data_IF_029340302112
#
_entry.id   IF_029340302112
#
_cell.length_a   1.000
_cell.length_b   1.000
_cell.length_c   1.000
_cell.angle_alpha   90.00
_cell.angle_beta   90.00
_cell.angle_gamma   90.00
#
_symmetry.space_group_name_H-M   'P 1'
#
loop_
_entity.id
_entity.type
_entity.pdbx_description
1 polymer ?
#
# COMPACT_ATOMS: atom_id res chain seq x y z
N UNK A 1 67.16 1.83 25.18
CA UNK A 1 66.79 0.96 25.48
C UNK A 1 64.79 0.72 25.13
N UNK A 2 64.51 1.86 25.67
CA UNK A 2 63.18 2.69 26.28
C UNK A 2 62.42 2.73 24.68
N UNK A 3 63.54 4.13 23.96
CA UNK A 3 63.09 4.38 22.87
C UNK A 3 62.59 3.09 21.66
N UNK A 4 62.98 2.03 21.92
CA UNK A 4 63.15 0.84 20.85
C UNK A 4 62.03 0.26 21.32
N UNK A 5 61.43 -0.05 22.25
CA UNK A 5 59.91 -0.76 22.80
C UNK A 5 59.02 -0.06 22.36
N UNK A 6 58.62 1.76 22.86
CA UNK A 6 57.63 2.22 21.87
C UNK A 6 56.80 2.36 20.63
N UNK A 7 57.56 2.34 20.00
CA UNK A 7 57.81 2.33 18.49
C UNK A 7 57.21 0.58 17.94
N UNK A 8 57.47 -0.04 18.63
CA UNK A 8 56.64 -1.64 18.54
C UNK A 8 55.61 -1.43 18.76
N UNK A 9 55.06 -0.94 20.23
CA UNK A 9 53.35 -0.94 20.79
C UNK A 9 52.76 0.02 19.91
N UNK A 10 53.01 1.39 19.51
CA UNK A 10 52.87 2.21 18.66
C UNK A 10 52.56 1.22 16.86
N UNK A 11 53.45 0.73 16.32
CA UNK A 11 53.32 -0.10 15.43
C UNK A 11 51.93 -1.41 15.34
N UNK A 12 51.91 -2.45 16.29
CA UNK A 12 51.35 -3.26 16.62
C UNK A 12 49.58 -2.57 17.03
N UNK A 13 49.79 -1.23 17.70
CA UNK A 13 48.54 -0.77 17.43
C UNK A 13 47.75 -0.21 16.48
N UNK A 14 48.65 -0.05 15.26
CA UNK A 14 48.26 0.55 14.05
C UNK A 14 47.84 -0.25 13.36
N UNK A 15 48.62 -1.85 13.20
CA UNK A 15 47.86 -2.71 12.36
C UNK A 15 47.06 -3.33 12.92
N UNK A 16 46.77 -3.44 14.54
CA UNK A 16 45.23 -3.92 15.57
C UNK A 16 44.37 -2.90 14.64
N UNK A 17 44.54 -1.40 14.65
CA UNK A 17 43.21 -0.23 14.00
C UNK A 17 43.19 -1.21 12.87
N UNK A 18 44.13 -0.38 11.55
CA UNK A 18 43.75 -1.59 10.08
C UNK A 18 43.31 -2.47 10.03
N UNK A 19 43.68 -3.56 10.94
CA UNK A 19 42.86 -4.90 11.28
C UNK A 19 41.46 -5.36 11.68
N UNK A 20 41.13 -4.58 12.48
CA UNK A 20 39.86 -3.90 13.31
C UNK A 20 39.25 -3.25 11.70
N UNK A 21 39.69 -2.34 11.05
CA UNK A 21 38.90 -1.63 9.61
C UNK A 21 38.39 -2.17 9.07
N UNK A 22 39.57 -3.19 8.46
CA UNK A 22 39.63 -3.99 7.29
C UNK A 22 38.76 -5.68 7.79
N UNK A 23 38.52 -5.87 8.86
CA UNK A 23 37.45 -6.58 9.42
C UNK A 23 35.98 -5.93 9.44
N UNK A 24 35.75 -4.70 10.21
CA UNK A 24 34.56 -4.23 9.46
C UNK A 24 33.63 -3.89 8.19
N UNK A 25 34.95 -3.19 7.58
CA UNK A 25 34.73 -3.40 6.08
C UNK A 25 34.68 -4.84 5.55
N UNK A 26 34.72 -5.46 5.45
CA UNK A 26 34.77 -6.82 4.67
C UNK A 26 33.67 -7.62 5.14
N UNK A 27 33.39 -7.58 6.62
CA UNK A 27 32.38 -8.16 7.59
C UNK A 27 30.91 -7.23 7.66
N UNK A 28 30.84 -6.51 7.41
CA UNK A 28 29.64 -5.01 7.47
C UNK A 28 29.64 -4.64 6.77
N UNK A 29 30.49 -3.78 6.83
CA UNK A 29 30.59 -2.58 5.15
C UNK A 29 30.38 -3.28 3.67
N UNK A 30 31.27 -4.07 3.31
CA UNK A 30 31.52 -4.55 2.23
C UNK A 30 30.39 -5.90 1.95
N UNK A 31 29.54 -6.73 2.76
CA UNK A 31 28.60 -7.21 2.41
C UNK A 31 27.27 -6.61 2.47
N UNK A 32 27.32 -5.22 2.69
CA UNK A 32 26.06 -4.28 3.20
C UNK A 32 26.22 -3.06 1.39
N UNK A 33 27.66 -3.21 0.93
CA UNK A 33 27.80 -2.42 -0.33
C UNK A 33 28.01 -2.84 -1.38
N UNK A 34 28.41 -4.44 -1.19
CA UNK A 34 28.14 -5.38 -2.50
C UNK A 34 26.65 -5.39 -2.65
N UNK A 35 26.89 -4.22 -4.22
CA UNK A 35 25.56 -4.12 -4.62
C UNK A 35 25.65 -5.82 -5.14
N UNK A 36 25.23 -7.07 -5.34
CA UNK A 36 25.39 -8.04 -5.85
C UNK A 36 24.27 -7.58 -6.81
N UNK A 37 24.05 -7.65 -7.97
CA UNK A 37 23.32 -7.02 -8.94
C UNK A 37 22.48 -7.93 -8.97
N UNK A 38 21.09 -6.82 -8.75
CA UNK A 38 20.02 -7.27 -7.63
C UNK A 38 19.41 -8.62 -8.66
N UNK A 39 19.00 -9.93 -7.46
CA UNK A 39 18.00 -10.23 -8.18
C UNK A 39 16.67 -9.66 -8.58
N UNK A 40 16.34 -9.34 -9.97
CA UNK A 40 15.51 -8.00 -9.89
C UNK A 40 14.29 -8.50 -9.43
N UNK A 41 13.50 -8.70 -8.64
CA UNK A 41 12.35 -8.63 -7.41
C UNK A 41 11.44 -8.45 -8.37
N UNK A 42 10.47 -9.05 -9.17
CA UNK A 42 9.51 -8.24 -9.82
C UNK A 42 8.23 -8.08 -9.05
N UNK A 43 7.71 -7.33 -8.73
CA UNK A 43 6.21 -6.97 -8.10
C UNK A 43 5.36 -8.19 -8.79
N UNK A 44 4.95 -8.96 -7.73
CA UNK A 44 4.00 -10.66 -7.60
C UNK A 44 3.23 -9.72 -7.74
N UNK A 45 1.82 -10.63 -8.92
CA UNK A 45 0.41 -10.06 -9.56
C UNK A 45 -0.43 -11.18 -8.89
N UNK A 46 -1.58 -10.89 -8.69
CA UNK A 46 -2.81 -11.31 -8.19
C UNK A 46 -3.27 -11.97 -9.38
N UNK A 47 -4.26 -13.18 -9.23
CA UNK A 47 -4.54 -13.37 -10.55
C UNK A 47 -5.97 -12.57 -10.53
N UNK A 48 -5.95 -12.00 -11.53
CA UNK A 48 -6.32 -10.96 -12.51
C UNK A 48 -7.36 -11.83 -13.85
N UNK A 49 -8.53 -11.10 -14.12
CA UNK A 49 -9.38 -10.11 -13.30
C UNK A 49 -9.83 -10.59 -12.63
N UNK A 50 -10.42 -9.83 -11.28
CA UNK A 50 -11.03 -10.12 -10.04
C UNK A 50 -12.46 -10.47 -11.21
N UNK A 51 -13.21 -11.48 -10.28
CA UNK A 51 -14.44 -12.03 -10.94
C UNK A 51 -15.34 -12.74 -9.81
N UNK A 52 -16.32 -13.30 -9.59
CA UNK A 52 -17.59 -13.48 -9.23
C UNK A 52 -17.05 -15.22 -9.01
N UNK A 53 -17.13 -16.02 -8.20
CA UNK A 53 -16.46 -17.37 -8.08
C UNK A 53 -17.99 -18.26 -9.00
N UNK A 54 -17.81 -19.38 -8.85
CA UNK A 54 -18.62 -20.32 -9.57
C UNK A 54 -19.95 -20.47 -9.30
N UNK A 55 -20.07 -19.83 -8.04
CA UNK A 55 -20.95 -20.34 -6.84
C UNK A 55 -22.41 -19.06 -7.18
N UNK A 56 -21.58 -18.10 -7.66
CA UNK A 56 -22.07 -16.61 -8.03
C UNK A 56 -21.82 -15.95 -6.68
N UNK A 57 -20.69 -15.57 -6.12
CA UNK A 57 -20.25 -14.93 -4.88
C UNK A 57 -19.13 -14.03 -5.42
N UNK A 58 -18.85 -13.03 -4.25
CA UNK A 58 -17.76 -12.41 -4.54
C UNK A 58 -17.29 -11.42 -2.89
N UNK A 59 -16.34 -11.87 -2.11
CA UNK A 59 -16.66 -11.31 -1.15
C UNK A 59 -15.34 -10.31 -0.98
N UNK A 60 -16.19 -9.15 -0.13
CA UNK A 60 -14.98 -8.32 0.17
C UNK A 60 -14.76 -8.18 1.35
N UNK A 61 -13.69 -8.00 1.38
CA UNK A 61 -13.58 -7.71 3.38
C UNK A 61 -12.59 -6.10 3.62
N UNK A 62 -13.50 -5.33 4.03
CA UNK A 62 -12.70 -4.14 3.94
C UNK A 62 -12.32 -3.83 5.69
N UNK A 63 -11.14 -2.74 5.41
CA UNK A 63 -10.70 -2.60 6.67
C UNK A 63 -10.91 -0.98 6.15
N UNK A 64 -10.72 -0.32 7.59
CA UNK A 64 -10.50 1.13 7.81
C UNK A 64 -9.88 1.49 8.64
N UNK A 65 -8.75 2.74 9.17
CA UNK A 65 -8.99 4.23 10.05
C UNK A 65 -7.68 3.15 11.42
N UNK A 66 -6.96 2.28 10.34
CA UNK A 66 -5.98 1.11 11.17
C UNK A 66 -5.13 2.30 11.74
N UNK A 67 -4.89 3.45 11.46
CA UNK A 67 -3.93 4.37 12.28
C UNK A 67 -2.46 3.81 12.44
N UNK A 68 -1.89 3.10 11.25
CA UNK A 68 -1.15 2.41 12.07
C UNK A 68 0.05 3.12 12.24
N UNK A 69 1.18 2.93 13.05
CA UNK A 69 2.66 3.20 12.81
C UNK A 69 3.33 2.69 12.81
N UNK A 70 4.87 2.43 14.09
CA UNK A 70 5.95 1.21 13.86
C UNK A 70 5.63 0.04 14.33
N UNK A 71 4.79 -0.32 14.32
CA UNK A 71 4.49 -1.53 14.85
C UNK A 71 4.58 -1.78 15.99
N UNK A 72 5.71 -2.94 16.62
CA UNK A 72 5.73 -3.15 18.33
C UNK A 72 5.84 -1.91 18.63
N UNK A 73 6.29 -0.89 18.05
CA UNK A 73 7.16 0.30 19.56
C UNK A 73 5.99 1.24 19.24
N UNK A 74 4.78 1.39 18.47
CA UNK A 74 3.47 1.99 18.40
C UNK A 74 2.63 1.51 19.37
N UNK A 75 2.37 1.93 20.27
CA UNK A 75 1.88 2.09 21.69
C UNK A 75 -0.18 2.20 21.76
N UNK A 76 -0.59 1.33 21.97
CA UNK A 76 -2.35 1.89 21.43
C UNK A 76 -2.96 2.66 22.51
N UNK A 77 -3.67 3.89 22.22
CA UNK A 77 -4.34 4.59 22.83
C UNK A 77 -5.47 4.20 23.42
N UNK A 78 -6.73 4.78 24.38
CA UNK A 78 -8.19 4.69 24.81
C UNK A 78 -7.86 3.16 25.00
N UNK A 79 -7.06 2.47 25.74
CA UNK A 79 -7.19 0.81 26.37
C UNK A 79 -7.63 0.91 27.28
N UNK A 80 -7.71 -0.20 28.07
CA UNK A 80 -7.70 -0.54 29.29
C UNK A 80 -6.32 -0.49 30.16
N UNK A 81 -6.26 -0.13 31.58
CA UNK A 81 -4.86 0.22 32.04
C UNK A 81 -3.88 -1.03 31.79
N UNK A 82 -4.78 -1.82 32.15
CA UNK A 82 -4.50 -3.78 32.05
C UNK A 82 -3.78 -3.62 30.32
N UNK A 83 -3.98 -3.04 29.70
CA UNK A 83 -4.01 -3.36 28.05
C UNK A 83 -2.08 -2.68 27.75
N UNK A 84 -2.70 -1.34 28.54
CA UNK A 84 -1.40 -0.50 28.12
C UNK A 84 0.34 -0.49 27.76
N UNK A 85 0.59 -2.06 28.55
CA UNK A 85 2.08 -2.42 28.59
C UNK A 85 2.04 -3.53 27.68
N UNK A 86 1.56 -4.10 26.39
CA UNK A 86 1.01 -4.99 25.57
C UNK A 86 0.48 -4.93 24.24
N UNK A 87 -0.06 -3.76 24.35
CA UNK A 87 -1.03 -3.47 22.87
C UNK A 87 -0.19 -2.37 22.50
N UNK A 88 -0.19 -3.37 20.78
CA UNK A 88 1.00 -2.09 20.11
C UNK A 88 -0.14 -2.49 19.14
N UNK A 89 0.92 -1.82 18.02
CA UNK A 89 -0.26 -1.99 15.95
C UNK A 89 0.12 -3.55 16.19
N UNK A 90 0.87 -4.24 16.34
CA UNK A 90 0.74 -5.71 15.97
C UNK A 90 -0.88 -6.37 16.30
N UNK A 91 -1.18 -5.85 17.42
CA UNK A 91 -2.43 -6.45 17.60
C UNK A 91 -3.60 -6.35 16.51
N UNK A 92 -3.47 -4.92 15.75
CA UNK A 92 -4.09 -5.00 14.43
C UNK A 92 -3.74 -5.59 13.02
N UNK A 93 -2.21 -5.71 13.44
CA UNK A 93 -2.01 -6.89 12.22
C UNK A 93 -2.11 -8.67 12.76
N UNK A 94 -2.28 -8.59 13.92
CA UNK A 94 -2.78 -10.16 14.17
C UNK A 94 -4.55 -10.09 14.02
N UNK A 95 -5.08 -9.40 14.46
CA UNK A 95 -6.93 -9.36 14.17
C UNK A 95 -6.46 -9.64 12.55
N UNK A 96 -6.01 -8.34 11.48
CA UNK A 96 -6.33 -8.80 9.82
C UNK A 96 -5.92 -10.08 9.61
N UNK A 97 -5.08 -10.53 9.91
CA UNK A 97 -4.69 -12.03 9.79
C UNK A 97 -5.26 -12.98 10.15
N UNK A 98 -5.91 -13.07 10.87
CA UNK A 98 -6.78 -13.68 11.63
C UNK A 98 -8.45 -13.84 10.55
N UNK A 99 -8.80 -12.29 10.40
CA UNK A 99 -9.90 -12.31 9.53
C UNK A 99 -9.96 -12.37 8.11
N UNK A 100 -8.71 -12.17 7.89
CA UNK A 100 -8.04 -12.69 6.15
C UNK A 100 -8.63 -14.33 5.83
N UNK A 101 -8.18 -15.26 7.30
CA UNK A 101 -8.11 -16.35 7.25
C UNK A 101 -8.95 -16.94 7.64
N UNK A 102 -10.22 -16.43 8.02
CA UNK A 102 -11.32 -16.96 8.64
C UNK A 102 -12.40 -16.43 7.41
N UNK A 103 -12.27 -15.25 7.47
CA UNK A 103 -12.97 -14.99 5.69
C UNK A 103 -12.99 -14.99 4.28
N UNK A 104 -11.64 -15.67 4.36
CA UNK A 104 -11.11 -15.53 2.77
C UNK A 104 -11.72 -14.97 1.58
N UNK A 105 -11.72 -13.68 1.88
CA UNK A 105 -11.93 -12.75 0.55
C UNK A 105 -11.74 -12.71 -0.74
N UNK A 106 -12.70 -12.64 -1.53
CA UNK A 106 -11.64 -12.47 -2.99
C UNK A 106 -11.31 -11.20 -3.23
N UNK A 107 -11.48 -10.49 -1.96
CA UNK A 107 -10.44 -8.84 -2.70
C UNK A 107 -10.42 -8.44 -1.44
N UNK A 108 -9.16 -7.71 -0.85
CA UNK A 108 -8.96 -6.79 0.20
C UNK A 108 -8.81 -5.22 0.23
N UNK A 109 -10.17 -4.47 0.68
CA UNK A 109 -10.13 -3.13 0.42
C UNK A 109 -9.91 -2.40 1.72
N UNK A 110 -8.84 -1.31 1.52
CA UNK A 110 -8.16 -0.17 3.00
C UNK A 110 -8.99 1.03 2.44
N UNK A 111 -10.01 1.52 3.03
CA UNK A 111 -10.51 2.82 2.62
C UNK A 111 -9.80 4.24 3.64
N UNK A 112 -8.87 3.81 3.78
CA UNK A 112 -7.47 5.24 4.22
C UNK A 112 -7.65 4.82 5.91
N UNK A 113 -6.71 6.03 5.92
CA UNK A 113 -6.42 6.22 7.50
C UNK A 113 -5.48 4.77 7.85
N UNK A 114 -4.89 4.49 6.70
CA UNK A 114 -3.94 3.26 7.19
C UNK A 114 -2.49 3.15 7.64
N UNK A 115 -2.10 4.01 7.68
CA UNK A 115 -0.94 5.02 9.07
C UNK A 115 -0.88 6.19 9.46
N UNK A 116 -0.90 6.32 10.89
CA UNK A 116 -0.72 7.20 11.25
C UNK A 116 0.26 8.43 11.29
N UNK A 117 0.28 9.64 10.72
CA UNK A 117 1.97 9.83 10.13
C UNK A 117 2.29 10.36 11.28
N UNK A 118 1.77 10.84 12.19
CA UNK A 118 2.30 11.54 13.91
C UNK A 118 2.82 10.28 14.12
N UNK A 119 2.53 9.08 14.36
CA UNK A 119 3.23 7.82 15.15
C UNK A 119 4.03 7.09 13.99
N UNK A 120 4.15 7.44 12.77
CA UNK A 120 4.86 6.69 11.87
C UNK A 120 6.24 7.19 11.50
N UNK A 121 7.19 6.80 11.93
CA UNK A 121 8.79 7.66 11.67
C UNK A 121 9.14 7.38 9.96
N UNK A 122 9.11 6.39 9.60
CA UNK A 122 8.77 6.24 8.37
C UNK A 122 7.59 5.80 7.38
N UNK A 123 7.59 6.35 6.59
CA UNK A 123 5.82 6.14 6.10
C UNK A 123 6.44 4.68 4.86
N UNK A 124 7.59 4.84 4.07
CA UNK A 124 7.65 3.87 3.67
C UNK A 124 7.31 2.20 4.45
N UNK A 125 8.58 1.91 5.60
CA UNK A 125 8.20 1.17 6.31
C UNK A 125 6.68 0.70 7.50
N UNK A 126 6.25 1.67 7.64
CA UNK A 126 4.78 1.81 8.03
C UNK A 126 3.90 0.61 7.28
N UNK A 127 3.98 1.63 5.98
CA UNK A 127 3.64 1.02 4.69
C UNK A 127 3.30 -0.33 4.48
N UNK A 128 4.80 -0.94 4.64
CA UNK A 128 5.35 -2.02 4.55
C UNK A 128 4.47 -3.39 5.48
N UNK A 129 4.67 -2.80 6.80
CA UNK A 129 4.15 -3.25 7.83
C UNK A 129 2.25 -3.28 8.24
N UNK A 130 1.86 -2.26 7.94
CA UNK A 130 0.45 -2.61 7.91
C UNK A 130 -0.20 -3.43 6.71
N UNK A 131 0.32 -3.58 5.66
CA UNK A 131 -0.11 -3.90 4.53
C UNK A 131 0.16 -5.74 4.23
N UNK A 132 1.06 -6.06 5.44
CA UNK A 132 1.55 -6.98 5.35
C UNK A 132 0.92 -8.43 5.62
N UNK A 133 0.32 -8.48 6.48
CA UNK A 133 -1.55 -9.59 6.60
C UNK A 133 -1.93 -9.36 5.00
N UNK A 134 -2.21 -7.99 3.71
CA UNK A 134 -2.85 -8.56 2.58
C UNK A 134 -1.92 -9.36 1.62
N UNK A 135 -0.51 -8.39 1.71
CA UNK A 135 0.48 -9.44 0.87
C UNK A 135 0.86 -10.30 1.01
N UNK A 136 1.40 -11.24 2.27
CA UNK A 136 1.43 -12.50 2.50
C UNK A 136 0.10 -13.50 2.68
N UNK A 137 -0.73 -12.92 2.23
CA UNK A 137 -2.22 -13.38 2.22
C UNK A 137 -2.20 -14.14 0.45
N UNK A 138 -1.50 -13.19 -0.14
CA UNK A 138 -1.84 -13.45 -2.11
C UNK A 138 -3.10 -12.86 -2.42
N UNK A 139 -3.55 -13.24 -2.13
CA UNK A 139 -5.01 -12.11 -2.24
C UNK A 139 -5.02 -11.38 -2.82
N UNK A 140 -5.61 -10.17 -4.30
CA UNK A 140 -5.90 -8.91 -4.74
C UNK A 140 -6.20 -7.97 -3.64
N UNK A 141 -5.48 -6.79 -3.54
CA UNK A 141 -6.15 -5.57 -2.32
C UNK A 141 -6.04 -4.39 -2.95
N UNK A 142 -6.55 -3.58 -2.68
CA UNK A 142 -6.84 -2.27 -3.32
C UNK A 142 -6.56 -1.39 -2.02
N UNK A 143 -6.07 -0.13 -2.21
CA UNK A 143 -6.35 1.15 -1.03
C UNK A 143 -6.66 2.28 -1.34
N UNK A 144 -7.40 3.07 -0.86
CA UNK A 144 -7.36 4.54 -0.64
C UNK A 144 -6.39 5.20 0.64
N UNK A 145 -6.32 6.82 0.33
CA UNK A 145 -5.36 7.05 0.95
C UNK A 145 -6.75 7.97 1.83
N UNK A 146 -6.48 8.12 3.19
CA UNK A 146 -7.34 9.01 4.27
C UNK A 146 -6.59 10.24 4.41
N UNK A 147 -6.71 10.96 5.66
CA UNK A 147 -6.50 12.31 5.84
C UNK A 147 -5.28 12.52 6.63
N UNK A 148 -5.14 11.32 7.21
CA UNK A 148 -3.80 11.19 8.37
C UNK A 148 -2.47 10.62 7.46
N UNK A 149 -2.85 9.86 6.60
CA UNK A 149 -1.44 9.12 5.47
C UNK A 149 -0.30 9.86 5.35
N UNK A 150 -1.32 11.13 4.61
CA UNK A 150 0.19 11.89 4.31
C UNK A 150 1.08 12.79 5.85
N UNK A 151 0.80 12.60 6.81
CA UNK A 151 1.57 13.39 7.64
C UNK A 151 2.95 13.07 8.46
N UNK A 152 3.55 11.82 7.08
CA UNK A 152 4.81 11.29 7.77
C UNK A 152 6.35 12.01 6.74
N UNK A 153 6.62 11.09 6.23
CA UNK A 153 7.86 11.43 5.05
C UNK A 153 7.74 10.98 3.84
N UNK A 154 6.48 10.99 3.56
CA UNK A 154 5.96 10.52 2.02
C UNK A 154 4.50 11.44 2.05
N UNK A 155 4.52 12.48 0.53
CA UNK A 155 3.42 12.81 0.21
C UNK A 155 2.32 12.14 -0.54
N UNK A 156 1.17 12.52 -0.40
CA UNK A 156 0.19 11.88 -1.53
C UNK A 156 0.03 10.84 -3.05
N UNK A 157 1.13 11.66 -3.12
CA UNK A 157 1.52 10.83 -4.41
C UNK A 157 2.47 9.87 -4.31
N UNK A 158 3.50 9.87 -3.46
CA UNK A 158 4.71 8.88 -3.78
C UNK A 158 3.81 7.88 -2.43
N UNK A 159 2.99 8.16 -1.61
CA UNK A 159 2.69 7.52 -1.04
C UNK A 159 1.52 6.01 -2.10
N UNK A 160 0.40 6.85 -2.88
CA UNK A 160 -0.26 5.84 -3.83
C UNK A 160 0.62 5.25 -5.24
N UNK A 161 1.91 5.63 -5.26
CA UNK A 161 2.93 5.13 -5.89
C UNK A 161 3.63 3.96 -5.43
N UNK A 162 3.52 3.98 -4.26
CA UNK A 162 4.81 3.01 -3.37
C UNK A 162 3.28 1.69 -3.21
N UNK A 163 2.40 2.21 -2.55
CA UNK A 163 1.29 1.03 -2.44
C UNK A 163 0.78 0.35 -3.63
N UNK A 164 0.85 1.58 -5.31
CA UNK A 164 0.55 0.32 -6.11
C UNK A 164 1.50 -0.11 -6.51
N UNK A 165 2.84 -0.42 -6.15
CA UNK A 165 4.43 -0.92 -6.63
C UNK A 165 4.05 -2.21 -5.68
N UNK A 166 3.76 -1.76 -4.75
CA UNK A 166 3.56 -3.37 -3.46
C UNK A 166 2.96 -5.01 -4.22
N UNK A 167 3.53 -6.04 -3.89
CA UNK A 167 2.98 -6.86 -4.30
C UNK A 167 1.75 -7.32 -4.15
N UNK A 168 0.92 -8.03 -5.27
CA UNK A 168 -0.76 -8.59 -5.04
C UNK A 168 -1.47 -7.21 -5.35
N UNK A 169 -0.82 -5.79 -4.81
CA UNK A 169 -1.75 -4.35 -4.80
C UNK A 169 -2.26 -4.29 -6.13
N UNK A 170 -3.76 -3.85 -6.39
CA UNK A 170 -4.01 -3.83 -7.60
C UNK A 170 -4.32 -2.40 -7.60
N UNK A 171 -4.29 -1.05 -6.83
CA UNK A 171 -3.78 0.15 -6.52
C UNK A 171 -3.17 0.64 -7.73
N UNK A 172 -4.01 1.90 -8.02
CA UNK A 172 -3.53 2.86 -9.09
C UNK A 172 -3.49 4.42 -8.44
N UNK A 173 -1.99 4.79 -8.82
CA UNK A 173 -1.97 6.05 -8.52
C UNK A 173 -2.96 7.04 -9.28
N UNK A 174 -2.65 6.88 -10.66
CA UNK A 174 -3.31 7.47 -11.26
C UNK A 174 -4.66 6.69 -12.18
N UNK A 175 -5.67 7.14 -12.50
CA UNK A 175 -6.92 6.25 -13.64
C UNK A 175 -6.44 6.49 -15.02
N UNK A 176 -6.26 5.29 -15.71
CA UNK A 176 -5.91 5.37 -17.11
C UNK A 176 -7.37 5.57 -17.44
N UNK A 177 -6.36 6.19 -19.10
CA UNK A 177 -7.49 6.87 -20.29
C UNK A 177 -7.80 5.47 -20.82
N UNK A 178 -9.48 5.14 -20.86
CA UNK A 178 -9.45 3.88 -21.63
C UNK A 178 -9.40 3.73 -23.04
N UNK A 179 -8.99 5.25 -23.50
CA UNK A 179 -8.88 4.79 -25.23
C UNK A 179 -7.31 5.02 -25.27
N UNK A 180 -6.52 5.71 -24.53
CA UNK A 180 -5.62 6.28 -25.90
C UNK A 180 -4.26 5.10 -24.33
N UNK A 181 -4.91 4.67 -23.17
CA UNK A 181 -3.55 3.82 -22.42
C UNK A 181 -2.96 4.38 -21.68
N UNK A 182 -2.91 5.47 -21.81
CA UNK A 182 -2.27 6.62 -20.28
C UNK A 182 -2.57 7.06 -19.28
N UNK A 183 -2.05 7.37 -18.42
CA UNK A 183 -2.68 7.94 -17.07
C UNK A 183 -2.69 9.49 -17.24
N UNK A 184 -4.34 9.36 -16.67
CA UNK A 184 -4.72 10.75 -16.76
C UNK A 184 -4.06 11.29 -15.05
N UNK A 185 -3.79 12.44 -15.81
CA UNK A 185 -3.01 13.31 -14.04
C UNK A 185 -3.49 14.16 -13.92
N UNK A 186 -4.56 14.52 -15.04
CA UNK A 186 -5.21 16.41 -14.85
C UNK A 186 -6.74 16.01 -13.99
N UNK A 187 -6.50 14.80 -12.75
CA UNK A 187 -7.49 14.44 -11.75
C UNK A 187 -7.10 15.19 -10.44
N UNK A 188 -7.59 15.92 -9.79
CA UNK A 188 -7.73 16.28 -8.40
C UNK A 188 -7.28 15.12 -7.22
N UNK A 189 -6.37 14.72 -6.68
CA UNK A 189 -5.54 13.86 -5.72
C UNK A 189 -5.17 12.17 -6.14
N UNK A 190 -4.62 11.35 -5.63
CA UNK A 190 -4.31 10.24 -6.18
C UNK A 190 -4.82 9.21 -5.52
N UNK A 191 -4.93 8.04 -6.27
CA UNK A 191 -5.52 6.99 -5.42
C UNK A 191 -7.26 6.77 -6.31
N UNK A 192 -7.51 8.10 -7.22
CA UNK A 192 -8.60 7.64 -8.20
C UNK A 192 -8.62 6.71 -8.64
N UNK A 193 -9.26 5.72 -8.96
CA UNK A 193 -8.88 4.10 -10.03
C UNK A 193 -10.47 3.38 -9.82
N UNK A 194 -10.78 2.71 -11.25
CA UNK A 194 -11.92 1.93 -10.75
C UNK A 194 -11.55 0.17 -11.16
N UNK A 195 -11.88 -0.23 -10.13
CA UNK A 195 -11.67 -1.96 -10.45
C UNK A 195 -12.89 -2.79 -11.36
N UNK A 196 -12.85 -3.51 -12.13
CA UNK A 196 -14.02 -4.21 -12.54
C UNK A 196 -13.79 -5.46 -12.13
N UNK A 197 -15.43 -6.31 -11.79
CA UNK A 197 -15.65 -7.28 -10.93
C UNK A 197 -16.25 -8.12 -12.36
N UNK A 198 -15.61 -9.35 -13.10
CA UNK A 198 -16.58 -10.16 -14.08
C UNK A 198 -17.14 -11.18 -13.65
N UNK A 199 -18.30 -11.37 -14.38
CA UNK A 199 -19.07 -12.53 -14.09
C UNK A 199 -18.34 -13.87 -14.14
N UNK A 200 -18.94 -15.02 -13.25
CA UNK A 200 -18.22 -16.61 -12.82
C UNK A 200 -17.70 -16.99 -13.96
N UNK A 201 -16.89 -17.70 -14.14
CA UNK A 201 -16.35 -18.59 -14.90
C UNK A 201 -16.87 -19.33 -15.55
N UNK A 202 -17.28 -19.47 -17.30
CA UNK A 202 -17.98 -20.78 -17.82
C UNK A 202 -19.36 -20.12 -17.87
N UNK A 203 -20.22 -18.55 -17.04
CA UNK A 203 -21.12 -18.47 -17.19
C UNK A 203 -21.15 -17.87 -18.67
N UNK A 204 -22.56 -16.99 -19.22
CA UNK A 204 -22.59 -16.11 -20.31
C UNK A 204 -21.66 -14.61 -19.93
N UNK A 205 -21.66 -14.33 -18.52
CA UNK A 205 -21.37 -13.32 -18.16
C UNK A 205 -19.66 -13.33 -17.71
N UNK A 206 -18.88 -14.02 -18.01
CA UNK A 206 -17.37 -14.59 -17.69
C UNK A 206 -16.59 -13.30 -18.18
N UNK A 207 -17.13 -13.01 -19.37
CA UNK A 207 -16.55 -11.59 -20.29
C UNK A 207 -16.83 -10.33 -19.67
N UNK A 208 -18.06 -10.61 -18.88
CA UNK A 208 -18.74 -9.12 -18.86
C UNK A 208 -18.33 -8.53 -17.88
N UNK A 209 -17.80 -6.91 -17.36
CA UNK A 209 -17.96 -6.43 -16.21
C UNK A 209 -19.22 -6.42 -15.26
N UNK A 210 -19.48 -6.65 -14.17
CA UNK A 210 -20.76 -6.94 -13.55
C UNK A 210 -20.80 -6.37 -12.35
N UNK A 211 -19.77 -6.19 -11.30
CA UNK A 211 -19.37 -5.12 -10.40
C UNK A 211 -18.82 -3.68 -10.75
N UNK A 212 -18.60 -2.87 -10.40
CA UNK A 212 -17.60 -1.95 -10.92
C UNK A 212 -17.63 -1.18 -9.40
N UNK A 213 -16.47 -1.07 -8.64
CA UNK A 213 -15.81 -0.38 -7.66
C UNK A 213 -14.60 0.25 -7.94
N UNK A 214 -15.25 1.90 -7.32
CA UNK A 214 -14.59 3.18 -7.42
C UNK A 214 -14.17 3.58 -6.25
N UNK A 215 -12.91 4.14 -6.28
CA UNK A 215 -11.63 4.49 -5.30
C UNK A 215 -11.52 5.86 -5.72
N UNK A 216 -11.94 6.66 -4.41
CA UNK A 216 -11.88 8.20 -4.84
C UNK A 216 -10.75 8.58 -3.68
N UNK A 217 -9.77 9.69 -4.24
CA UNK A 217 -9.18 10.05 -3.27
C UNK A 217 -9.93 11.68 -2.45
N UNK A 218 -10.53 11.16 -1.44
CA UNK A 218 -11.11 12.32 -0.79
C UNK A 218 -10.47 14.00 -0.27
N UNK A 219 -8.76 13.67 -0.91
CA UNK A 219 -7.91 14.73 0.22
C UNK A 219 -7.72 14.86 1.68
N UNK A 220 -7.26 15.40 2.06
CA UNK A 220 -6.34 15.05 3.50
C UNK A 220 -7.61 16.34 4.49
N UNK A 221 -6.59 17.71 4.19
CA UNK A 221 -6.83 19.08 4.68
C UNK A 221 -7.18 20.17 3.95
N UNK A 222 -7.80 20.94 4.17
CA UNK A 222 -8.10 22.30 3.30
C UNK A 222 -7.79 23.48 3.99
N UNK A 223 -7.99 24.98 3.29
CA UNK A 223 -8.35 25.94 4.19
C UNK A 223 -8.98 26.33 3.86
N UNK A 224 -10.42 26.87 3.93
CA UNK A 224 -11.40 27.57 3.41
C UNK A 224 -11.66 28.83 4.52
N UNK A 225 -11.87 30.11 3.58
CA UNK A 225 -11.79 31.48 4.38
C UNK A 225 -10.88 31.35 5.71
N UNK A 226 -10.28 31.21 5.84
CA UNK A 226 -8.74 31.21 6.47
C UNK A 226 -9.40 30.16 7.97
N UNK A 227 -10.21 29.40 7.60
CA UNK A 227 -10.04 28.04 8.45
C UNK A 227 -9.91 26.88 7.93
N UNK A 228 -9.19 25.71 9.23
CA UNK A 228 -8.54 24.67 8.50
C UNK A 228 -9.83 23.83 9.05
N UNK A 229 -10.23 23.07 7.57
CA UNK A 229 -10.92 22.06 7.72
C UNK A 229 -10.54 20.85 6.64
N UNK A 230 -11.59 19.85 7.04
CA UNK A 230 -10.84 18.28 5.79
C UNK A 230 -11.08 19.04 4.36
N UNK A 231 -10.58 18.38 3.50
CA UNK A 231 -10.75 18.30 2.14
C UNK A 231 -12.00 17.57 1.84
N UNK A 232 -12.13 17.62 0.44
CA UNK A 232 -13.09 16.84 -0.36
C UNK A 232 -13.50 16.46 -1.92
N UNK A 233 -14.10 15.66 -2.61
CA UNK A 233 -14.28 15.24 -3.71
C UNK A 233 -14.40 16.46 -4.65
N UNK A 234 -13.54 16.76 -5.47
CA UNK A 234 -13.58 17.87 -6.71
C UNK A 234 -14.53 17.51 -7.54
N UNK A 235 -14.57 18.91 -8.74
CA UNK A 235 -15.45 18.52 -9.77
C UNK A 235 -14.72 17.66 -10.70
N UNK A 236 -13.34 17.78 -11.09
CA UNK A 236 -12.66 16.75 -11.76
C UNK A 236 -12.96 15.49 -11.37
N UNK A 237 -12.52 15.00 -10.75
CA UNK A 237 -13.27 13.68 -10.17
C UNK A 237 -13.92 12.76 -9.94
N UNK A 238 -15.20 14.14 -9.83
CA UNK A 238 -16.89 14.03 -10.56
C UNK A 238 -16.98 13.94 -11.49
N UNK A 239 -16.48 14.64 -12.56
CA UNK A 239 -16.54 14.30 -14.15
C UNK A 239 -15.86 13.30 -14.32
N UNK A 240 -14.77 12.68 -14.13
CA UNK A 240 -14.18 11.09 -14.49
C UNK A 240 -14.85 10.04 -14.21
N UNK A 241 -15.45 9.94 -12.96
CA UNK A 241 -16.47 9.41 -12.10
C UNK A 241 -17.43 9.20 -12.92
N UNK A 242 -18.12 10.37 -13.45
CA UNK A 242 -19.55 10.04 -14.35
C UNK A 242 -19.57 9.89 -15.54
N UNK A 243 -18.15 10.47 -16.24
CA UNK A 243 -17.77 9.69 -17.56
C UNK A 243 -17.51 8.59 -17.79
N UNK A 244 -16.62 7.54 -16.79
CA UNK A 244 -16.84 6.56 -16.79
C UNK A 244 -17.86 5.52 -16.45
N UNK A 245 -18.81 5.96 -15.17
CA UNK A 245 -20.45 5.39 -15.37
C UNK A 245 -21.07 5.22 -16.37
N UNK A 246 -20.78 6.49 -17.48
CA UNK A 246 -21.89 6.58 -18.66
C UNK A 246 -21.13 5.71 -19.30
N UNK A 247 -19.86 4.94 -19.70
CA UNK A 247 -19.26 4.35 -20.37
C UNK A 247 -19.84 2.86 -20.46
N UNK A 248 -19.89 2.54 -18.83
CA UNK A 248 -20.09 0.95 -18.32
C UNK A 248 -21.33 1.01 -19.06
N UNK A 249 -22.11 1.73 -18.69
CA UNK A 249 -23.50 1.88 -19.06
C UNK A 249 -23.89 1.40 -20.30
N UNK A 250 -23.92 1.97 -21.26
CA UNK A 250 -23.49 1.88 -22.67
C UNK A 250 -23.08 0.53 -23.39
N UNK A 251 -21.69 0.17 -22.68
CA UNK A 251 -21.44 -1.03 -22.67
C UNK A 251 -22.22 -1.93 -22.38
N UNK A 252 -22.98 -1.98 -21.47
CA UNK A 252 -24.07 -3.38 -21.08
C UNK A 252 -25.20 -3.26 -22.10
N UNK A 253 -25.56 -2.48 -22.63
CA UNK A 253 -26.71 -2.00 -23.07
C UNK A 253 -26.20 -2.51 -24.93
N UNK A 254 -24.41 -2.31 -25.59
CA UNK A 254 -24.91 -3.08 -26.58
C UNK A 254 -24.40 -4.36 -26.25
N UNK A 255 -23.86 -4.73 -25.05
CA UNK A 255 -23.41 -6.22 -24.81
C UNK A 255 -24.58 -7.11 -25.27
N UNK A 256 -25.77 -6.56 -24.49
CA UNK A 256 -27.22 -7.24 -24.72
C UNK A 256 -27.43 -7.12 -26.20
N UNK A 257 -27.08 -6.41 -27.21
CA UNK A 257 -27.81 -6.34 -28.35
C UNK A 257 -26.92 -7.36 -29.25
N UNK A 258 -25.79 -7.62 -28.90
CA UNK A 258 -25.20 -9.14 -29.51
C UNK A 258 -24.89 -10.37 -29.47
N UNK A 259 -26.05 -10.40 -28.01
CA UNK A 259 -26.36 -11.53 -26.83
C UNK A 259 -27.45 -12.36 -27.93
N UNK A 260 -28.19 -11.48 -29.05
CA UNK A 260 -29.78 -12.48 -29.40
C UNK A 260 -29.25 -12.91 -31.11
#
# INVERSE_FOLDING_TARGET
>A
MESARLWIHSLLFFIFIIASLYVLDTLVISNRLTTHYQNIQLKKQPQLPLRFRSDGTFKILQVADMHYGNGMVTRCRDVLESEFNYCSDLNTTHFLRKMIHIERPDLIVFTGDNIFGSSATDAAESLFEVFAPAIESGIPWAAVLGNHDQESTMNREELMSFISLMDYSVSQTFPMDPMEQQPMTNIDGFGNYNLEVRGAPGSYLSNSSILNLYFLDSGDRAIVDGVRTYNWIRESQLSWLRGLSKRFQVNTITGTMEAY
#
